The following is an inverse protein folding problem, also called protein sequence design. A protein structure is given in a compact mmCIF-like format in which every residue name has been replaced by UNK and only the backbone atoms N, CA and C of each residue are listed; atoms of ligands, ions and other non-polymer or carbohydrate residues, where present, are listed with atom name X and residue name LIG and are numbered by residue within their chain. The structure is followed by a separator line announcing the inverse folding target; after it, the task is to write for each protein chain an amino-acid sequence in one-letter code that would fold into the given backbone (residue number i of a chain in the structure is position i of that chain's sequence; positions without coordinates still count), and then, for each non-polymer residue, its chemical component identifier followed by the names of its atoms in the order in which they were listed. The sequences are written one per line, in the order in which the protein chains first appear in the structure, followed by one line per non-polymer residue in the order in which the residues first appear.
data_IF_316095185212
#
_entry.id   IF_316095185212
#
_cell.length_a   1.000
_cell.length_b   1.000
_cell.length_c   1.000
_cell.angle_alpha   90.00
_cell.angle_beta   90.00
_cell.angle_gamma   90.00
#
_symmetry.space_group_name_H-M   'P 1'
#
loop_
_entity.id
_entity.type
_entity.pdbx_description
1 polymer ?
#
# COMPACT_ATOMS: atom_id res chain seq x y z
N UNK A 1 24.98 5.19 21.48
CA UNK A 1 24.09 5.83 20.27
C UNK A 1 23.54 4.30 19.30
N UNK A 2 21.91 4.29 19.26
CA UNK A 2 21.61 3.41 19.18
C UNK A 2 21.40 1.99 18.13
N UNK A 3 22.04 1.20 18.14
CA UNK A 3 22.43 -0.50 17.24
C UNK A 3 21.33 -0.18 16.02
N UNK A 4 20.29 -0.44 16.68
CA UNK A 4 19.49 -0.48 15.44
C UNK A 4 19.42 0.66 14.42
N UNK A 5 19.51 1.96 14.60
CA UNK A 5 19.53 3.09 13.57
C UNK A 5 20.69 3.07 12.85
N UNK A 6 21.42 1.95 13.49
CA UNK A 6 23.04 1.73 12.71
C UNK A 6 23.12 0.74 11.38
N UNK A 7 22.50 -0.46 11.49
CA UNK A 7 21.66 -1.50 11.12
C UNK A 7 20.78 -0.71 10.44
N UNK A 8 19.66 -0.10 10.58
CA UNK A 8 18.82 0.51 9.19
C UNK A 8 19.32 1.41 8.56
N UNK A 9 20.18 2.03 8.85
CA UNK A 9 21.20 2.93 8.00
C UNK A 9 21.72 2.09 6.87
N UNK A 10 22.57 0.65 7.50
CA UNK A 10 23.31 -0.26 6.38
C UNK A 10 22.64 -0.31 5.73
N UNK A 11 21.16 -1.13 6.09
CA UNK A 11 20.01 -1.39 5.35
C UNK A 11 20.25 -0.50 3.82
N UNK A 12 19.71 0.49 4.41
CA UNK A 12 19.30 1.54 3.17
C UNK A 12 20.51 2.01 2.44
N UNK A 13 21.20 1.82 3.39
CA UNK A 13 23.15 2.48 2.11
C UNK A 13 23.29 1.43 1.16
N UNK A 14 22.92 -0.14 1.75
CA UNK A 14 23.31 -0.27 0.77
C UNK A 14 22.53 -1.00 -0.55
N UNK A 15 20.95 -0.75 -0.28
CA UNK A 15 19.99 -0.42 -1.34
C UNK A 15 20.08 0.40 -1.89
N UNK A 16 20.28 1.34 -1.64
CA UNK A 16 20.19 2.70 -2.61
C UNK A 16 20.75 2.74 -3.90
N UNK A 17 22.07 2.06 -4.10
CA UNK A 17 22.21 2.05 -5.57
C UNK A 17 21.34 1.38 -6.48
N UNK A 18 20.62 0.43 -6.22
CA UNK A 18 19.73 -0.69 -6.54
C UNK A 18 18.36 0.47 -7.38
N UNK A 19 18.18 0.63 -5.81
CA UNK A 19 16.59 1.69 -6.08
C UNK A 19 16.71 3.09 -7.28
N UNK A 20 18.34 3.57 -6.78
CA UNK A 20 18.49 5.36 -7.83
C UNK A 20 18.87 4.29 -9.00
N UNK A 21 19.58 3.59 -9.11
CA UNK A 21 19.37 3.11 -11.25
C UNK A 21 18.13 3.03 -11.50
N UNK A 22 16.86 2.19 -10.75
CA UNK A 22 15.81 2.51 -11.29
C UNK A 22 14.78 3.77 -10.87
N UNK A 23 15.13 5.02 -10.54
CA UNK A 23 14.99 5.84 -10.47
C UNK A 23 14.09 6.20 -9.11
N UNK A 24 14.17 5.95 -8.31
CA UNK A 24 13.48 5.75 -6.75
C UNK A 24 14.93 6.91 -6.19
N UNK A 25 14.14 7.86 -5.39
CA UNK A 25 14.91 8.76 -4.70
C UNK A 25 14.24 8.44 -3.11
N UNK A 26 15.47 8.13 -2.47
CA UNK A 26 15.14 8.17 -0.85
C UNK A 26 14.31 9.16 0.11
N UNK A 27 13.70 8.88 0.52
CA UNK A 27 12.70 10.01 1.60
C UNK A 27 13.31 9.40 3.01
N UNK A 28 13.87 10.12 3.45
CA UNK A 28 14.70 9.89 5.13
C UNK A 28 13.63 10.28 6.07
N UNK A 29 12.09 10.83 5.82
CA UNK A 29 11.44 11.15 6.47
C UNK A 29 10.33 10.36 7.11
N UNK A 30 9.94 9.51 5.49
CA UNK A 30 9.11 8.41 5.66
C UNK A 30 9.82 6.60 5.62
N UNK A 31 10.95 7.05 5.35
CA UNK A 31 11.59 5.94 5.36
C UNK A 31 11.34 4.87 3.85
N UNK A 32 10.89 5.68 3.11
CA UNK A 32 10.22 4.70 1.64
C UNK A 32 11.37 5.44 0.61
N UNK A 33 11.87 4.13 -0.44
CA UNK A 33 12.25 4.58 -1.90
C UNK A 33 11.20 4.94 -2.49
N UNK A 34 11.10 5.97 -3.18
CA UNK A 34 9.82 6.42 -3.62
C UNK A 34 10.41 7.13 -5.28
N UNK A 35 9.31 6.78 -6.00
CA UNK A 35 9.73 7.46 -7.39
C UNK A 35 8.39 8.14 -7.69
N UNK A 36 7.96 9.32 -8.31
CA UNK A 36 7.29 9.88 -8.77
C UNK A 36 6.32 8.89 -10.18
N UNK A 37 5.07 9.57 -10.10
CA UNK A 37 4.36 9.50 -11.12
C UNK A 37 4.05 10.28 -11.82
N UNK A 38 2.85 10.08 -13.34
CA UNK A 38 1.90 11.17 -13.45
C UNK A 38 0.90 11.39 -12.67
N UNK A 39 0.04 10.16 -12.07
CA UNK A 39 -0.68 10.37 -11.11
C UNK A 39 -0.46 9.82 -9.58
N UNK A 40 0.72 10.38 -8.78
CA UNK A 40 0.68 9.75 -7.53
C UNK A 40 2.19 9.40 -7.44
N UNK A 41 2.42 8.16 -6.68
CA UNK A 41 3.32 7.41 -6.42
C UNK A 41 3.54 6.22 -6.38
N UNK A 42 5.09 5.61 -6.66
CA UNK A 42 5.23 4.48 -6.27
C UNK A 42 6.32 4.33 -5.24
N UNK A 43 6.19 3.14 -4.57
CA UNK A 43 7.03 3.20 -2.93
C UNK A 43 7.35 2.23 -2.32
N UNK A 44 9.01 1.61 -2.44
CA UNK A 44 9.11 0.54 -1.12
C UNK A 44 9.82 1.05 -0.21
N UNK A 45 8.63 0.48 1.00
CA UNK A 45 9.10 0.94 2.66
C UNK A 45 9.67 -0.72 3.43
N UNK A 46 10.66 0.07 3.73
CA UNK A 46 11.23 -1.01 4.80
C UNK A 46 11.13 -0.23 6.27
N UNK A 47 10.76 -1.81 6.92
CA UNK A 47 10.18 -1.46 8.39
C UNK A 47 11.16 -2.14 9.12
N UNK A 48 11.90 -1.76 9.92
CA UNK A 48 12.82 -2.03 10.76
C UNK A 48 12.22 -2.01 12.15
N UNK A 49 11.95 -3.61 12.84
CA UNK A 49 11.76 -3.30 14.29
C UNK A 49 12.47 -4.50 15.10
N UNK A 50 12.52 -4.64 16.22
CA UNK A 50 13.03 -5.99 17.13
C UNK A 50 13.47 -4.93 18.26
N UNK A 51 15.00 -5.73 18.77
CA UNK A 51 15.86 -5.54 19.57
C UNK A 51 17.59 -5.32 19.38
N UNK A 52 18.38 -5.47 20.10
CA UNK A 52 19.51 -5.71 19.83
C UNK A 52 20.45 -7.18 19.41
N UNK A 53 19.24 -8.43 19.88
CA UNK A 53 19.53 -9.66 19.57
C UNK A 53 19.11 -9.87 18.37
N UNK A 54 17.84 -9.27 17.97
CA UNK A 54 16.98 -10.08 16.90
C UNK A 54 15.99 -8.82 16.32
N UNK A 55 16.21 -8.43 14.82
CA UNK A 55 15.77 -7.57 14.47
C UNK A 55 14.70 -8.30 13.09
N UNK A 56 13.38 -7.34 12.75
CA UNK A 56 12.58 -7.84 11.77
C UNK A 56 12.61 -7.19 11.06
N UNK A 57 13.07 -6.84 9.37
CA UNK A 57 12.55 -6.21 8.15
C UNK A 57 11.71 -6.55 7.50
N UNK A 58 10.47 -5.82 7.33
CA UNK A 58 9.42 -6.10 6.45
C UNK A 58 9.76 -4.82 5.31
N UNK A 59 9.66 -6.19 4.03
CA UNK A 59 9.54 -4.87 2.57
C UNK A 59 7.97 -4.73 2.67
N UNK A 60 7.45 -3.71 2.30
CA UNK A 60 6.67 -3.42 1.69
C UNK A 60 6.19 -2.70 0.50
N UNK A 61 5.49 -2.93 -0.71
CA UNK A 61 5.71 -2.69 -2.10
C UNK A 61 4.44 -1.45 -2.06
N UNK A 62 4.26 -0.21 -2.43
CA UNK A 62 2.75 0.46 -2.42
C UNK A 62 2.98 1.39 -3.48
N UNK A 63 1.28 1.33 -4.11
CA UNK A 63 1.26 2.68 -5.18
C UNK A 63 0.36 3.36 -4.70
N UNK A 64 0.21 4.82 -5.05
CA UNK A 64 -0.44 5.72 -4.35
C UNK A 64 -1.02 6.60 -5.78
N UNK A 65 -2.33 6.62 -6.08
CA UNK A 65 -3.38 7.17 -7.03
C UNK A 65 -3.64 8.35 -6.46
N UNK A 66 -2.98 9.76 -6.73
CA UNK A 66 -3.35 11.04 -5.84
C UNK A 66 -5.17 11.30 -6.08
N UNK A 67 -5.93 11.06 -6.92
CA UNK A 67 -7.55 11.49 -7.12
C UNK A 67 -7.96 10.46 -6.18
N UNK A 68 -7.96 9.00 -5.87
CA UNK A 68 -7.66 8.02 -5.38
C UNK A 68 -8.41 8.28 -4.15
N UNK A 69 -6.74 8.81 -3.33
CA UNK A 69 -6.76 9.18 -1.61
C UNK A 69 -7.06 10.35 -1.48
N UNK A 70 -7.07 11.45 -2.46
CA UNK A 70 -7.57 12.79 -1.72
C UNK A 70 -9.58 12.39 -1.71
N UNK A 71 -9.56 11.58 -2.27
CA UNK A 71 -11.10 11.22 -2.17
C UNK A 71 -11.63 10.53 -0.95
N UNK A 72 -10.45 9.57 -0.96
CA UNK A 72 -10.69 8.67 0.47
C UNK A 72 -10.93 9.49 1.51
N UNK A 73 -9.74 10.27 2.00
CA UNK A 73 -9.21 11.19 2.84
C UNK A 73 -10.65 11.87 3.26
N UNK A 74 -11.10 12.75 2.83
CA UNK A 74 -12.65 13.35 3.52
C UNK A 74 -13.78 12.55 3.80
N UNK A 75 -13.81 11.37 3.53
CA UNK A 75 -14.34 9.99 4.36
C UNK A 75 -14.21 9.19 5.17
N UNK A 76 -12.85 8.83 4.89
CA UNK A 76 -12.18 8.32 6.27
C UNK A 76 -11.90 9.08 7.89
N UNK A 77 -12.93 8.75 8.56
CA UNK A 77 -12.50 8.97 10.31
C UNK A 77 -11.23 8.66 10.74
N UNK A 78 -10.49 9.33 10.67
CA UNK A 78 -9.38 9.01 11.61
C UNK A 78 -8.58 9.90 11.60
N UNK A 79 -7.54 9.71 13.22
CA UNK A 79 -6.47 10.71 13.64
C UNK A 79 -5.60 10.79 12.57
N UNK A 80 -4.92 12.05 12.26
CA UNK A 80 -4.28 12.70 11.09
C UNK A 80 -2.65 11.89 11.53
N UNK A 81 -2.79 10.93 12.19
CA UNK A 81 -1.04 9.90 11.94
C UNK A 81 -0.57 9.80 10.95
N UNK A 82 -1.22 9.37 9.75
CA UNK A 82 -0.46 9.34 8.79
C UNK A 82 -0.81 11.11 7.75
N UNK A 83 -0.02 11.94 7.26
CA UNK A 83 -0.07 12.73 6.39
C UNK A 83 -0.74 12.27 5.24
N UNK A 84 -1.68 12.99 4.66
CA UNK A 84 -2.60 12.48 3.86
C UNK A 84 -1.60 12.43 2.47
N UNK A 85 -0.21 13.31 2.37
CA UNK A 85 1.14 12.92 1.26
C UNK A 85 1.52 11.83 1.43
N UNK A 86 1.56 10.74 2.41
CA UNK A 86 1.59 9.13 2.49
C UNK A 86 0.97 8.03 2.78
N UNK A 87 -0.01 8.21 2.17
CA UNK A 87 -1.57 7.53 2.19
C UNK A 87 -0.86 6.92 0.94
N UNK A 88 -1.89 5.07 0.61
CA UNK A 88 -1.31 4.26 -0.39
C UNK A 88 -3.01 4.36 -0.89
N UNK A 89 -2.47 3.96 -2.10
CA UNK A 89 -3.69 2.99 -2.84
C UNK A 89 -3.83 1.67 -2.98
N UNK A 90 -2.85 1.09 -3.03
CA UNK A 90 -2.13 -0.13 -3.00
C UNK A 90 -0.96 -0.35 -1.98
N UNK A 91 -0.85 -1.24 -1.20
CA UNK A 91 0.18 -1.59 -0.13
C UNK A 91 0.13 -3.09 0.13
N UNK A 92 1.37 -3.38 0.06
CA UNK A 92 1.41 -5.24 -0.31
C UNK A 92 2.86 -5.13 0.44
N UNK A 93 2.88 -6.09 1.64
CA UNK A 93 4.45 -7.16 2.09
C UNK A 93 4.98 -7.64 1.33
N UNK A 94 5.90 -8.10 1.24
CA UNK A 94 6.72 -8.73 0.73
C UNK A 94 6.28 -10.18 0.94
N UNK A 95 5.86 -11.04 1.84
CA UNK A 95 5.38 -11.95 2.53
C UNK A 95 4.36 -12.33 1.68
N UNK A 96 3.23 -11.25 1.57
CA UNK A 96 1.97 -11.29 0.91
C UNK A 96 1.76 -11.34 -0.58
N UNK A 97 2.57 -10.77 -1.34
CA UNK A 97 3.26 -10.89 -2.30
C UNK A 97 3.72 -11.98 -3.04
N UNK A 98 4.37 -13.00 -2.10
CA UNK A 98 4.75 -14.15 -2.10
C UNK A 98 4.05 -15.34 -2.06
N UNK A 99 2.94 -15.14 -1.51
CA UNK A 99 1.95 -16.20 -0.95
C UNK A 99 1.98 -16.29 0.66
N UNK A 100 3.23 -16.00 1.41
CA UNK A 100 3.21 -16.31 2.96
C UNK A 100 3.51 -14.88 3.13
N UNK A 101 2.06 -14.76 4.46
CA UNK A 101 1.73 -13.42 4.62
C UNK A 101 2.49 -12.93 6.09
N UNK A 102 3.13 -14.26 6.30
CA UNK A 102 3.66 -14.23 8.12
C UNK A 102 5.71 -14.13 7.90
N UNK A 103 5.59 -14.31 6.26
CA UNK A 103 7.75 -14.18 5.93
C UNK A 103 8.05 -12.54 6.58
N UNK A 104 9.11 -13.09 6.89
CA UNK A 104 9.98 -11.82 7.72
C UNK A 104 10.93 -11.77 7.25
N UNK A 105 11.45 -10.95 6.68
CA UNK A 105 13.39 -10.86 7.28
C UNK A 105 13.48 -10.84 8.79
N UNK A 106 14.39 -11.92 9.29
CA UNK A 106 15.17 -11.90 10.34
C UNK A 106 16.41 -11.25 10.53
N UNK A 107 17.24 -10.70 11.18
CA UNK A 107 18.64 -10.41 10.87
C UNK A 107 18.90 -10.73 12.89
N UNK A 108 19.88 -10.84 13.07
CA UNK A 108 21.03 -11.28 14.23
C UNK A 108 22.38 -10.29 13.73
N UNK A 109 22.65 -10.17 12.81
CA UNK A 109 24.28 -9.87 13.04
C UNK A 109 24.28 -9.14 11.24
N UNK A 110 25.63 -8.44 11.07
CA UNK A 110 25.99 -8.18 9.95
C UNK A 110 26.01 -8.68 8.85
N UNK A 111 26.14 -10.48 8.96
CA UNK A 111 26.16 -11.36 7.81
C UNK A 111 24.91 -11.48 7.39
N UNK A 112 23.88 -11.73 8.20
CA UNK A 112 22.53 -11.87 7.86
C UNK A 112 21.54 -10.70 7.62
N UNK A 113 22.66 -9.95 7.76
CA UNK A 113 21.91 -8.30 7.11
C UNK A 113 22.41 -8.31 5.76
N UNK A 114 23.44 -8.86 5.38
CA UNK A 114 24.30 -8.76 4.19
C UNK A 114 23.32 -9.90 3.38
N UNK A 115 23.07 -10.50 3.54
CA UNK A 115 22.01 -11.85 3.03
C UNK A 115 20.88 -11.00 2.76
N UNK A 116 20.11 -10.51 3.47
CA UNK A 116 18.85 -9.89 3.60
C UNK A 116 18.34 -8.78 2.55
N UNK A 117 20.13 -7.94 2.21
CA UNK A 117 20.17 -7.21 1.19
C UNK A 117 20.21 -7.85 0.02
N UNK A 118 20.58 -8.58 -0.21
CA UNK A 118 21.08 -9.22 -1.73
C UNK A 118 19.34 -9.94 -1.64
N UNK A 119 18.99 -10.60 -0.71
CA UNK A 119 17.17 -11.00 -1.06
C UNK A 119 16.51 -10.35 -1.58
N UNK A 120 16.57 -9.34 -1.08
CA UNK A 120 15.71 -7.86 -1.34
C UNK A 120 16.03 -7.18 -2.19
N UNK A 121 17.43 -6.97 -3.16
CA UNK A 121 17.50 -6.81 -4.22
C UNK A 121 17.12 -7.65 -5.64
N UNK A 122 17.17 -9.10 -5.04
CA UNK A 122 17.13 -10.26 -6.47
C UNK A 122 15.69 -9.57 -6.45
N UNK A 123 14.73 -10.12 -5.37
CA UNK A 123 13.10 -10.13 -4.82
C UNK A 123 12.96 -8.43 -5.80
N UNK A 124 13.88 -7.19 -5.70
CA UNK A 124 13.37 -6.25 -6.66
C UNK A 124 13.16 -6.16 -8.01
N UNK A 125 14.39 -6.57 -8.23
CA UNK A 125 14.99 -7.15 -9.85
C UNK A 125 13.99 -8.10 -10.67
N UNK A 126 13.86 -9.06 -9.77
CA UNK A 126 12.97 -10.00 -10.57
C UNK A 126 11.20 -10.36 -10.65
N UNK A 127 10.85 -9.13 -9.43
CA UNK A 127 9.72 -8.99 -9.61
C UNK A 127 9.26 -7.65 -8.98
N UNK A 128 9.85 -6.76 -7.79
CA UNK A 128 9.30 -5.84 -7.15
C UNK A 128 8.88 -4.63 -8.36
N UNK A 129 10.05 -4.06 -8.85
CA UNK A 129 9.98 -3.20 -9.48
C UNK A 129 8.56 -3.51 -10.91
N UNK A 130 8.69 -4.78 -11.66
CA UNK A 130 7.30 -5.04 -12.11
C UNK A 130 6.23 -4.92 -11.21
N UNK A 131 6.52 -5.40 -10.04
CA UNK A 131 4.82 -5.20 -9.49
C UNK A 131 4.61 -3.39 -9.68
N UNK A 132 5.06 -3.07 -8.97
CA UNK A 132 5.49 -1.40 -9.01
C UNK A 132 4.83 -0.90 -10.38
N UNK A 133 5.38 -0.87 -11.58
CA UNK A 133 5.32 -0.62 -12.50
C UNK A 133 4.18 -0.97 -13.49
N UNK A 134 3.57 -2.30 -13.00
CA UNK A 134 2.29 -2.63 -13.62
C UNK A 134 1.02 -2.17 -13.12
N UNK A 135 0.90 -0.76 -12.10
CA UNK A 135 -0.04 -0.49 -11.49
C UNK A 135 -0.55 1.22 -11.95
N UNK A 136 0.06 1.40 -13.33
CA UNK A 136 -0.03 2.83 -13.72
C UNK A 136 -1.10 3.02 -13.81
N UNK A 137 -1.79 2.41 -14.01
CA UNK A 137 -3.09 2.41 -14.93
C UNK A 137 -4.44 2.29 -13.24
N UNK A 138 -5.07 3.15 -13.73
CA UNK A 138 -6.47 2.92 -12.39
C UNK A 138 -7.55 1.58 -13.17
N UNK A 139 -7.47 1.54 -14.53
CA UNK A 139 -8.59 -0.14 -14.48
C UNK A 139 -7.59 -1.16 -14.22
N UNK A 140 -6.12 -1.36 -13.66
CA UNK A 140 -5.49 -2.35 -13.71
C UNK A 140 -5.47 -2.12 -12.54
N UNK A 141 -5.68 -1.40 -11.43
CA UNK A 141 -5.93 -1.18 -9.94
C UNK A 141 -7.38 -1.80 -9.48
N UNK A 142 -8.57 -1.41 -10.11
CA UNK A 142 -9.78 -1.76 -10.72
C UNK A 142 -10.08 -3.31 -10.79
N UNK A 143 -9.33 -3.88 -11.34
CA UNK A 143 -8.85 -5.36 -11.84
C UNK A 143 -8.60 -6.31 -10.65
N UNK A 144 -7.80 -5.56 -9.60
CA UNK A 144 -7.40 -6.02 -8.70
C UNK A 144 -7.62 -5.52 -7.90
N UNK A 145 -8.47 -4.70 -7.39
CA UNK A 145 -9.12 -4.28 -5.93
C UNK A 145 -10.93 -4.83 -5.92
N UNK A 146 -10.98 -4.92 -6.86
CA UNK A 146 -12.68 -5.36 -7.67
C UNK A 146 -13.23 -6.29 -8.13
N UNK A 147 -11.52 -7.22 -8.05
CA UNK A 147 -12.39 -8.97 -8.48
C UNK A 147 -13.24 -9.60 -7.96
N UNK A 148 -12.90 -9.25 -6.57
CA UNK A 148 -13.48 -10.21 -5.84
C UNK A 148 -14.31 -9.78 -4.42
N UNK A 149 -14.87 -8.80 -4.65
CA UNK A 149 -15.63 -7.45 -3.66
C UNK A 149 -15.88 -7.74 -2.68
N UNK A 150 -16.48 -9.04 -2.48
CA UNK A 150 -16.87 -9.72 -0.81
C UNK A 150 -15.99 -10.80 -1.00
N UNK A 151 -14.37 -10.70 -0.70
CA UNK A 151 -13.36 -10.99 -0.20
C UNK A 151 -12.46 -10.83 0.41
N UNK A 152 -11.55 -11.01 1.13
CA UNK A 152 -10.41 -10.17 1.25
C UNK A 152 -9.54 -9.84 0.13
N UNK A 153 -8.98 -8.75 -0.24
CA UNK A 153 -7.78 -8.52 -0.71
C UNK A 153 -6.47 -8.64 -0.36
N UNK A 154 -5.58 -9.58 -1.03
CA UNK A 154 -4.49 -9.72 -0.10
C UNK A 154 -3.43 -8.57 -0.37
N UNK A 155 -3.62 -7.51 -1.37
CA UNK A 155 -2.84 -6.32 -1.54
C UNK A 155 -3.14 -5.36 -0.57
N UNK A 156 -4.16 -5.56 0.21
CA UNK A 156 -4.45 -4.50 0.96
C UNK A 156 -4.44 -5.16 2.45
N UNK A 157 -3.89 -4.18 3.39
CA UNK A 157 -3.95 -4.57 4.95
C UNK A 157 -5.89 -4.25 5.60
N UNK A 158 -6.16 -3.55 5.19
CA UNK A 158 -7.18 -2.50 6.11
C UNK A 158 -8.11 -2.69 5.13
N UNK A 159 -9.05 -4.03 5.36
CA UNK A 159 -10.17 -3.89 4.26
C UNK A 159 -11.35 -3.09 4.42
N UNK A 160 -11.38 -2.53 5.09
CA UNK A 160 -12.25 -1.43 5.32
C UNK A 160 -12.32 -0.32 4.24
N UNK A 161 -10.99 0.35 4.96
CA UNK A 161 -10.34 1.11 3.54
C UNK A 161 -10.59 0.99 2.12
N UNK A 162 -10.77 -0.88 2.21
CA UNK A 162 -10.40 -0.90 0.45
C UNK A 162 -12.34 -0.83 -0.04
N UNK A 163 -13.37 -0.96 0.45
CA UNK A 163 -14.06 -0.70 0.53
C UNK A 163 -14.61 1.05 -0.04
N UNK A 164 -13.69 2.18 0.63
CA UNK A 164 -13.58 3.40 -0.06
C UNK A 164 -12.74 3.02 -1.18
N UNK A 165 -11.71 2.67 -1.24
CA UNK A 165 -10.92 2.85 -2.49
C UNK A 165 -11.51 2.15 -3.60
N UNK A 166 -12.16 0.81 -3.23
CA UNK A 166 -12.76 0.37 -4.31
C UNK A 166 -13.80 0.92 -4.72
N UNK A 167 -14.98 1.42 -4.48
CA UNK A 167 -15.91 2.20 -5.01
C UNK A 167 -15.91 3.53 -5.75
N UNK A 168 -14.40 3.98 -5.29
CA UNK A 168 -14.10 5.39 -5.70
C UNK A 168 -13.39 4.80 -6.73
N UNK A 169 -12.85 3.91 -7.02
CA UNK A 169 -11.82 3.31 -8.26
C UNK A 169 -13.10 2.98 -9.43
N UNK A 170 -14.36 2.04 -8.91
CA UNK A 170 -14.95 1.68 -9.73
C UNK A 170 -15.95 2.82 -10.44
N UNK A 171 -16.11 3.97 -9.54
CA UNK A 171 -17.05 5.22 -10.38
C UNK A 171 -15.53 6.05 -11.56
N UNK A 172 -14.47 5.84 -11.14
CA UNK A 172 -13.46 6.72 -11.90
C UNK A 172 -13.26 5.71 -13.23
N UNK A 173 -13.26 4.28 -13.18
CA UNK A 173 -13.20 3.62 -14.08
C UNK A 173 -14.56 3.30 -14.95
N UNK A 174 -15.38 3.74 -14.50
CA UNK A 174 -16.66 3.70 -14.99
C UNK A 174 -17.37 2.35 -15.30
N UNK A 175 -17.16 1.74 -14.51
CA UNK A 175 -17.86 -0.12 -14.08
C UNK A 175 -19.24 0.01 -14.35
N UNK A 176 -20.01 -0.65 -15.42
CA UNK A 176 -20.96 -1.03 -15.68
C UNK A 176 -21.77 -1.86 -14.39
N UNK A 177 -21.29 -2.52 -13.38
CA UNK A 177 -21.57 -3.30 -12.67
C UNK A 177 -21.24 -2.08 -11.28
N UNK A 178 -21.33 -0.84 -11.19
CA UNK A 178 -21.17 -0.25 -10.48
C UNK A 178 -22.28 -0.55 -8.78
N UNK A 179 -23.14 -0.66 -9.69
CA UNK A 179 -24.55 -0.33 -8.26
C UNK A 179 -24.73 -1.55 -7.28
N UNK A 180 -24.07 -2.50 -8.47
CA UNK A 180 -23.86 -3.89 -7.73
C UNK A 180 -22.75 -3.94 -6.97
N UNK A 181 -21.67 -3.57 -6.72
CA UNK A 181 -20.59 -3.32 -6.28
C UNK A 181 -20.97 -2.13 -5.08
N UNK A 182 -21.59 -1.21 -4.75
CA UNK A 182 -21.92 -0.16 -4.08
C UNK A 182 -22.61 -1.14 -2.56
N UNK A 183 -23.51 -2.36 -3.23
CA UNK A 183 -24.14 -2.91 -2.34
C UNK A 183 -23.35 -4.37 -2.08
N UNK A 184 -22.36 -4.52 -2.48
CA UNK A 184 -21.29 -5.89 -2.06
C UNK A 184 -20.70 -5.34 -1.03
N UNK A 185 -19.92 -3.77 -1.07
CA UNK A 185 -19.36 -3.46 -0.07
C UNK A 185 -20.03 -2.65 1.14
N UNK A 186 -21.13 -2.62 0.95
CA UNK A 186 -22.06 -2.30 1.82
C UNK A 186 -22.15 -3.01 2.82
N UNK A 187 -22.72 -4.47 2.37
CA UNK A 187 -23.01 -6.03 3.18
C UNK A 187 -21.53 -6.16 3.57
N UNK A 188 -20.44 -6.38 2.58
CA UNK A 188 -18.73 -6.62 3.34
C UNK A 188 -18.68 -6.11 4.44
N UNK A 189 -18.92 -4.79 4.74
CA UNK A 189 -18.65 -3.44 6.18
C UNK A 189 -19.74 -3.88 6.77
N UNK A 190 -21.05 -4.34 7.10
CA UNK A 190 -21.70 -4.57 7.61
C UNK A 190 -20.97 -6.19 8.28
N UNK A 191 -21.06 -6.88 7.76
CA UNK A 191 -20.56 -8.38 7.87
C UNK A 191 -18.97 -8.42 8.72
N UNK A 192 -18.31 -7.33 8.61
CA UNK A 192 -16.80 -6.93 9.60
C UNK A 192 -17.42 -6.35 10.44
N UNK A 193 -18.53 -5.95 10.92
CA UNK A 193 -19.16 -4.98 11.86
C UNK A 193 -18.52 -4.10 12.14
N UNK A 194 -18.18 -3.56 11.11
CA UNK A 194 -17.52 -2.35 11.07
C UNK A 194 -18.54 -0.81 11.76
N UNK A 195 -17.67 0.14 12.87
CA UNK A 195 -18.45 1.06 13.28
C UNK A 195 -19.62 1.54 12.44
N UNK A 196 -20.81 2.26 13.35
CA UNK A 196 -21.87 3.02 12.50
C UNK A 196 -21.73 3.95 11.77
N UNK A 197 -20.63 4.75 12.54
CA UNK A 197 -20.24 5.85 11.23
C UNK A 197 -18.99 5.70 10.30
N UNK A 198 -18.32 4.62 10.28
CA UNK A 198 -17.39 4.07 8.91
C UNK A 198 -18.95 3.60 7.75
N UNK A 199 -19.68 2.78 8.40
CA UNK A 199 -20.74 2.93 7.64
C UNK A 199 -21.60 3.81 6.84
N UNK A 200 -21.94 5.08 7.54
CA UNK A 200 -22.86 5.93 7.26
C UNK A 200 -21.64 7.08 6.29
N UNK A 201 -20.79 6.93 6.92
CA UNK A 201 -19.77 8.04 5.66
C UNK A 201 -19.16 6.90 4.66
N UNK A 202 -19.27 5.55 4.48
CA UNK A 202 -19.34 4.96 3.58
C UNK A 202 -20.63 5.43 2.39
N UNK A 203 -22.06 5.43 2.86
CA UNK A 203 -22.94 6.11 2.26
C UNK A 203 -23.26 7.59 1.69
N UNK A 204 -22.11 8.29 3.00
CA UNK A 204 -22.11 9.84 2.15
C UNK A 204 -20.92 9.54 1.22
N UNK A 205 -20.01 8.99 1.00
CA UNK A 205 -18.92 9.01 -0.25
C UNK A 205 -19.56 8.25 -1.33
N UNK A 206 -21.04 7.21 -1.53
CA UNK A 206 -21.34 6.69 -2.38
C UNK A 206 -22.63 7.46 -3.54
N UNK A 207 -23.11 8.34 -1.99
CA UNK A 207 -24.10 9.58 -2.75
C UNK A 207 -23.34 10.48 -3.35
N UNK A 208 -22.14 11.01 -2.59
CA UNK A 208 -21.13 11.46 -3.59
C UNK A 208 -21.04 11.32 -4.60
N UNK A 209 -20.15 10.26 -4.87
CA UNK A 209 -20.04 9.69 -6.52
C UNK A 209 -20.42 9.65 -7.56
N UNK A 210 -22.44 9.48 -6.80
CA UNK A 210 -23.23 9.91 -7.68
C UNK A 210 -23.24 10.63 -8.99
N UNK A 211 -23.04 11.81 -8.04
CA UNK A 211 -22.95 13.30 -8.45
C UNK A 211 -21.42 13.85 -9.31
N UNK A 212 -20.52 12.68 -8.59
CA UNK A 212 -18.78 13.48 -9.20
C UNK A 212 -18.95 13.01 -10.50
N UNK A 213 -18.22 13.89 -11.75
CA UNK A 213 -17.55 13.93 -12.55
C UNK A 213 -15.95 14.92 -12.51
N UNK A 214 -15.60 13.80 -13.29
CA UNK A 214 -14.06 14.50 -13.77
C UNK A 214 -14.28 15.48 -14.53
N UNK A 215 -14.13 16.78 -15.02
CA UNK A 215 -14.21 17.64 -15.84
C UNK A 215 -12.80 18.00 -16.55
#
# INVERSE_FOLDING_TARGET
MNEIRIQEKQLYDHLLPLFSEHGYALQPHTKQFRKQSRNGFRAALLSVSGDRQEQTIDLSLSIRMDVVEELVYQFLSGPPRFSMQDSTTIVASYGRLNRDPYTRFVVRGEDELQEVCQRIETYMVEKGFRFLERFDHLKKIDALINRAPDKPCPYLYNQIHRCYRGIIIAKLTCRTDYNKLVKTYLKYLQNQWAPRSVITNYKKLVKFLKYFSLN
#
